data_IF_735943610256
#
_entry.id   IF_735943610256
#
_cell.length_a   1.000
_cell.length_b   1.000
_cell.length_c   1.000
_cell.angle_alpha   90.00
_cell.angle_beta   90.00
_cell.angle_gamma   90.00
#
_symmetry.space_group_name_H-M   'P 1'
#
loop_
_entity.id
_entity.type
_entity.pdbx_description
1 polymer ?
#
# COMPACT_ATOMS: atom_id res chain seq x y z
N UNK A 1 18.64 1.13 2.33
CA UNK A 1 19.34 0.50 1.52
C UNK A 1 18.44 -0.49 0.31
N UNK A 2 17.79 -1.50 1.03
CA UNK A 2 16.61 -1.73 0.67
C UNK A 2 16.06 -1.33 -1.06
N UNK A 3 15.92 -0.04 -1.07
CA UNK A 3 15.15 1.12 -2.07
C UNK A 3 16.08 1.15 -3.18
N UNK A 4 16.83 1.40 -3.38
CA UNK A 4 18.42 1.88 -4.06
C UNK A 4 18.08 1.13 -5.21
N UNK A 5 17.92 -0.51 -5.20
CA UNK A 5 17.93 -1.66 -6.69
C UNK A 5 16.57 -1.47 -6.62
N UNK A 6 15.40 -1.11 -6.19
CA UNK A 6 14.53 -1.16 -7.03
C UNK A 6 14.30 -0.10 -7.57
N UNK A 7 14.94 0.96 -7.22
CA UNK A 7 14.86 2.30 -8.42
C UNK A 7 15.89 2.76 -9.66
N UNK A 8 16.98 1.54 -9.71
CA UNK A 8 17.72 1.49 -10.40
C UNK A 8 17.28 0.57 -10.96
N UNK A 9 16.45 -0.54 -11.05
CA UNK A 9 15.68 -1.50 -11.81
C UNK A 9 14.21 -1.32 -12.65
N UNK A 10 13.91 0.08 -11.66
CA UNK A 10 12.89 0.73 -12.83
C UNK A 10 12.64 1.19 -14.28
N UNK A 11 14.07 2.18 -14.24
CA UNK A 11 13.91 2.28 -16.07
C UNK A 11 14.76 1.16 -16.66
N UNK A 12 15.25 0.10 -16.07
CA UNK A 12 15.52 -1.00 -16.95
C UNK A 12 14.35 -2.06 -17.91
N UNK A 13 13.35 -2.31 -16.33
CA UNK A 13 11.81 -2.89 -16.72
C UNK A 13 11.07 -2.23 -17.39
N UNK A 14 11.07 -0.94 -17.08
CA UNK A 14 10.21 0.12 -18.35
C UNK A 14 10.73 0.43 -19.65
N UNK A 15 11.66 0.12 -19.78
CA UNK A 15 12.62 -0.48 -21.67
C UNK A 15 12.11 -1.35 -22.07
N UNK A 16 12.07 -2.25 -21.36
CA UNK A 16 11.56 -3.59 -21.78
C UNK A 16 9.68 -4.14 -21.87
N UNK A 17 9.10 -3.55 -20.94
CA UNK A 17 7.59 -3.96 -21.21
C UNK A 17 6.59 -2.99 -21.43
N UNK A 18 7.01 -1.60 -21.76
CA UNK A 18 6.39 -0.39 -22.32
C UNK A 18 5.68 0.04 -21.15
N UNK A 19 5.74 1.29 -21.82
CA UNK A 19 5.78 2.45 -20.43
C UNK A 19 4.30 2.65 -20.07
N UNK A 20 3.33 2.28 -20.34
CA UNK A 20 1.89 2.50 -19.81
C UNK A 20 1.50 1.00 -19.04
N UNK A 21 1.67 -0.03 -19.49
CA UNK A 21 0.87 -1.36 -18.95
C UNK A 21 1.76 -1.41 -17.46
N UNK A 22 2.94 -1.59 -17.32
CA UNK A 22 3.98 -1.75 -16.08
C UNK A 22 3.62 -0.98 -14.99
N UNK A 23 3.79 0.05 -15.34
CA UNK A 23 2.85 0.56 -13.65
C UNK A 23 1.18 0.09 -13.40
N UNK A 24 0.55 -0.26 -14.08
CA UNK A 24 -0.78 -0.60 -13.85
C UNK A 24 -0.70 -2.09 -12.99
N UNK A 25 1.15 -2.94 -13.79
CA UNK A 25 0.92 -4.78 -13.26
C UNK A 25 1.79 -4.40 -12.05
N UNK A 26 2.52 -3.21 -11.93
CA UNK A 26 3.11 -3.24 -10.35
C UNK A 26 2.22 -2.74 -8.78
N UNK A 27 1.12 -2.00 -9.66
CA UNK A 27 -0.29 -1.88 -8.52
C UNK A 27 -0.90 -2.73 -8.36
N UNK A 28 -1.66 -3.42 -9.36
CA UNK A 28 -1.98 -4.96 -9.06
C UNK A 28 -1.23 -5.85 -8.20
N UNK A 29 -0.11 -5.85 -8.68
CA UNK A 29 0.65 -7.07 -7.97
C UNK A 29 1.00 -6.68 -6.65
N UNK A 30 1.26 -5.38 -5.86
CA UNK A 30 1.68 -4.79 -4.89
C UNK A 30 0.28 -5.20 -4.00
N UNK A 31 -0.69 -4.95 -4.47
CA UNK A 31 -2.20 -4.62 -4.17
C UNK A 31 -2.76 -6.20 -3.60
N UNK A 32 -2.01 -7.08 -4.44
CA UNK A 32 -2.42 -8.59 -4.33
C UNK A 32 -1.88 -9.00 -3.14
N UNK A 33 -0.23 -8.81 -2.99
CA UNK A 33 0.50 -9.23 -2.03
C UNK A 33 -0.13 -8.57 -0.53
N UNK A 34 -0.73 -7.42 -0.69
CA UNK A 34 -1.27 -6.85 0.27
C UNK A 34 -2.49 -7.69 1.27
N UNK A 35 -3.42 -7.83 0.18
CA UNK A 35 -4.44 -8.83 0.49
C UNK A 35 -4.01 -10.27 1.05
N UNK A 36 -2.95 -10.93 0.29
CA UNK A 36 -2.05 -11.80 1.28
C UNK A 36 -1.58 -11.38 2.18
N UNK A 37 -1.37 -10.60 2.69
CA UNK A 37 -1.36 -10.56 4.48
C UNK A 37 -2.45 -10.54 5.34
N UNK A 38 -3.34 -10.58 5.05
CA UNK A 38 -4.72 -10.37 5.73
C UNK A 38 -4.77 -11.73 6.89
N UNK A 39 -4.28 -12.97 6.02
CA UNK A 39 -4.60 -14.09 6.38
C UNK A 39 -3.42 -14.85 7.26
N UNK A 40 -2.05 -14.30 6.91
CA UNK A 40 -1.22 -14.51 7.21
C UNK A 40 -0.70 -14.02 8.83
N UNK A 41 -1.85 -13.51 9.24
CA UNK A 41 -1.26 -13.53 11.21
C UNK A 41 -1.09 -14.56 12.29
N UNK A 42 -1.04 -15.60 11.58
CA UNK A 42 -0.19 -17.15 12.07
C UNK A 42 0.87 -17.25 11.62
N UNK A 43 1.48 -16.97 10.68
CA UNK A 43 2.83 -17.12 9.73
C UNK A 43 4.59 -16.49 10.78
N UNK A 44 4.98 -17.02 10.67
CA UNK A 44 6.55 -16.38 10.90
C UNK A 44 6.42 -15.26 10.29
N UNK A 45 7.03 -14.42 11.65
CA UNK A 45 7.18 -12.98 11.53
C UNK A 45 8.18 -12.65 10.48
N UNK A 46 9.53 -13.19 10.46
CA UNK A 46 10.57 -12.99 8.83
C UNK A 46 9.67 -13.31 7.57
N UNK A 47 8.61 -14.40 7.43
CA UNK A 47 7.93 -14.11 6.19
C UNK A 47 6.80 -12.63 6.24
N UNK A 48 6.44 -12.64 6.95
CA UNK A 48 5.33 -11.15 6.79
C UNK A 48 6.40 -10.31 6.46
N UNK A 49 7.21 -9.67 7.02
CA UNK A 49 8.07 -8.93 6.80
C UNK A 49 8.76 -8.76 5.31
N UNK A 50 9.14 -9.87 4.63
CA UNK A 50 9.56 -9.86 3.75
C UNK A 50 8.70 -10.07 2.62
N UNK A 51 7.23 -10.47 2.69
CA UNK A 51 6.29 -9.75 1.73
C UNK A 51 6.15 -8.45 1.69
N UNK A 52 5.58 -7.84 3.43
CA UNK A 52 5.17 -6.11 3.52
C UNK A 52 6.49 -5.81 2.87
N UNK A 53 7.79 -5.57 2.80
CA UNK A 53 8.72 -5.14 2.21
C UNK A 53 8.94 -5.40 0.62
N UNK A 54 8.70 -6.38 -0.07
CA UNK A 54 8.25 -6.64 -1.30
C UNK A 54 7.23 -5.71 -1.92
N UNK A 55 6.24 -5.85 -1.09
CA UNK A 55 5.14 -4.34 -1.61
C UNK A 55 5.34 -3.02 -1.21
N UNK A 56 5.75 -3.02 -0.45
CA UNK A 56 6.74 -1.69 -0.53
C UNK A 56 7.78 -1.26 -1.69
N UNK A 57 8.28 -1.73 -2.27
CA UNK A 57 9.20 -1.72 -3.10
C UNK A 57 8.68 -1.88 -4.45
N UNK A 58 7.37 -2.74 -4.71
CA UNK A 58 6.70 -2.45 -5.30
C UNK A 58 6.04 -1.41 -6.13
N UNK A 59 5.77 -1.06 -5.05
CA UNK A 59 4.88 0.75 -4.65
C UNK A 59 5.63 1.98 -5.12
N UNK A 60 6.88 1.78 -4.70
CA UNK A 60 8.37 2.69 -4.78
C UNK A 60 8.29 2.58 -6.08
N UNK A 61 8.75 1.80 -7.19
CA UNK A 61 8.85 1.20 -8.06
C UNK A 61 7.80 1.91 -9.41
N UNK A 62 6.77 1.35 -8.82
CA UNK A 62 5.13 2.43 -9.78
C UNK A 62 5.74 3.76 -9.81
N UNK A 63 5.78 4.29 -8.91
CA UNK A 63 5.80 5.63 -8.37
C UNK A 63 6.58 6.44 -9.03
N UNK A 64 8.16 6.09 -9.13
CA UNK A 64 9.52 6.08 -9.99
C UNK A 64 9.80 6.15 -11.15
N UNK A 65 8.54 5.10 -11.81
CA UNK A 65 8.84 4.94 -13.75
C UNK A 65 7.42 5.58 -13.83
N UNK A 66 6.11 6.11 -12.99
CA UNK A 66 5.81 7.36 -13.26
C UNK A 66 6.43 8.66 -13.61
N UNK A 67 6.72 9.11 -12.45
CA UNK A 67 7.53 10.13 -12.39
C UNK A 67 8.47 10.12 -13.59
N UNK A 68 9.04 9.53 -13.87
CA UNK A 68 9.91 9.65 -15.00
C UNK A 68 9.15 10.30 -16.27
N UNK A 69 8.02 9.07 -16.58
CA UNK A 69 7.34 9.44 -17.58
C UNK A 69 6.76 10.69 -17.51
N UNK A 70 5.99 11.51 -16.08
CA UNK A 70 5.36 12.14 -16.30
C UNK A 70 6.39 13.81 -16.55
N UNK A 71 7.40 13.28 -16.72
CA UNK A 71 8.93 14.30 -16.19
C UNK A 71 9.34 14.22 -18.49
N UNK A 72 9.45 13.12 -18.48
CA UNK A 72 9.32 12.98 -20.39
C UNK A 72 8.32 14.46 -21.18
N UNK A 73 7.15 14.00 -20.60
CA UNK A 73 5.74 14.58 -20.64
C UNK A 73 5.21 15.85 -20.51
N UNK A 74 5.21 16.45 -19.06
CA UNK A 74 5.15 17.55 -18.56
C UNK A 74 5.84 18.35 -17.82
N UNK A 75 5.71 19.47 -18.01
CA UNK A 75 6.65 20.49 -17.43
C UNK A 75 6.55 20.40 -15.63
N UNK A 76 7.47 20.80 -15.05
CA UNK A 76 7.99 20.19 -13.59
C UNK A 76 6.92 21.03 -12.85
N UNK A 77 6.35 22.23 -13.19
CA UNK A 77 5.13 22.70 -11.98
C UNK A 77 3.90 22.05 -12.08
N UNK A 78 3.93 20.69 -12.85
CA UNK A 78 2.51 20.02 -12.77
C UNK A 78 2.77 18.52 -12.30
N UNK A 79 4.07 18.07 -12.54
CA UNK A 79 4.58 17.05 -11.30
C UNK A 79 4.54 17.53 -10.26
N UNK A 80 4.99 18.53 -9.83
CA UNK A 80 5.41 18.91 -8.20
C UNK A 80 3.51 18.57 -7.81
N UNK A 81 2.77 19.78 -8.25
CA UNK A 81 1.28 19.33 -7.52
C UNK A 81 0.75 17.55 -7.60
N UNK A 82 1.35 17.05 -8.97
CA UNK A 82 0.70 15.64 -8.54
C UNK A 82 1.57 14.97 -7.54
N UNK A 83 2.40 15.46 -6.90
CA UNK A 83 3.41 14.26 -6.11
C UNK A 83 2.77 14.98 -5.27
N UNK A 84 2.74 16.34 -4.65
CA UNK A 84 2.05 16.58 -3.28
C UNK A 84 0.62 16.54 -3.06
N UNK A 85 -0.48 16.44 -4.13
CA UNK A 85 -1.46 15.76 -4.14
C UNK A 85 -1.62 14.30 -3.76
N UNK A 86 -0.75 13.32 -4.23
CA UNK A 86 -0.46 11.43 -3.69
C UNK A 86 -0.02 12.12 -2.17
N UNK A 87 0.34 12.62 -2.02
CA UNK A 87 1.55 12.50 -0.73
C UNK A 87 0.38 12.98 0.57
N UNK A 88 -0.37 13.80 0.32
CA UNK A 88 -1.23 14.15 1.29
C UNK A 88 -2.56 13.00 1.20
N UNK A 89 -2.52 12.73 0.37
CA UNK A 89 -3.92 11.13 0.31
C UNK A 89 -3.52 10.07 1.30
N UNK A 90 -1.84 10.00 0.61
CA UNK A 90 -1.03 8.96 1.93
C UNK A 90 -1.24 9.52 3.26
N UNK A 91 -1.18 10.74 3.73
CA UNK A 91 -1.29 11.14 4.77
C UNK A 91 -2.59 11.15 5.30
N UNK A 92 -3.92 11.38 4.68
CA UNK A 92 -4.93 11.08 4.84
C UNK A 92 -5.17 9.58 5.61
N UNK A 93 -4.57 8.50 4.80
CA UNK A 93 -4.69 7.39 5.10
C UNK A 93 -4.09 6.62 6.23
N UNK A 94 -2.72 7.41 6.31
CA UNK A 94 -2.51 7.48 8.17
C UNK A 94 -2.61 7.95 9.25
N UNK A 95 -3.69 8.96 8.77
CA UNK A 95 -4.28 9.47 9.99
C UNK A 95 -5.47 8.69 10.01
N UNK A 96 -6.26 8.01 9.21
CA UNK A 96 -7.58 7.49 9.04
C UNK A 96 -7.03 5.95 9.84
N UNK A 97 -6.52 5.86 9.68
CA UNK A 97 -6.08 4.07 10.46
C UNK A 97 -6.03 4.12 11.75
N UNK A 98 -5.95 5.53 12.69
CA UNK A 98 -5.75 5.09 14.16
C UNK A 98 -7.29 4.91 14.38
N UNK A 99 -8.16 6.02 13.72
CA UNK A 99 -9.70 5.70 13.88
C UNK A 99 -10.54 4.69 13.41
N UNK A 100 -10.23 4.28 12.35
CA UNK A 100 -10.33 2.94 12.41
C UNK A 100 -10.24 1.84 13.19
N UNK A 101 -8.86 1.88 13.70
CA UNK A 101 -9.04 0.74 15.29
C UNK A 101 -9.77 0.97 15.68
N UNK A 102 -9.82 2.18 16.63
CA UNK A 102 -10.43 2.56 17.84
C UNK A 102 -11.98 2.20 17.36
N UNK A 103 -12.36 2.69 16.29
CA UNK A 103 -14.03 1.97 15.78
C UNK A 103 -14.12 1.31 16.22
N UNK A 104 -13.19 -0.14 15.53
CA UNK A 104 -13.39 -1.61 14.87
C UNK A 104 -12.94 -2.39 16.32
N UNK A 105 -12.60 -1.77 17.48
CA UNK A 105 -12.14 -2.17 18.42
C UNK A 105 -13.61 -2.04 19.94
N UNK A 106 -14.15 -0.57 19.59
CA UNK A 106 -15.63 -0.12 20.15
C UNK A 106 -16.43 -1.26 20.12
N UNK A 107 -16.14 -1.33 18.28
CA UNK A 107 -17.96 -1.91 17.75
C UNK A 107 -17.69 -3.68 18.00
N UNK A 108 -16.06 -4.40 18.41
CA UNK A 108 -16.10 -5.78 19.16
C UNK A 108 -16.47 -5.54 20.22
N UNK A 109 -16.33 -4.59 21.44
CA UNK A 109 -16.39 -4.58 22.70
C UNK A 109 -18.71 -4.52 22.66
N UNK A 110 -18.79 -3.91 22.09
CA UNK A 110 -20.69 -4.17 21.89
C UNK A 110 -21.15 -5.10 21.29
N UNK A 111 -20.27 -6.30 20.52
CA UNK A 111 -20.40 -7.29 19.48
C UNK A 111 -20.54 -8.15 20.97
N UNK A 112 -19.16 -8.17 21.60
CA UNK A 112 -19.17 -8.98 23.24
C UNK A 112 -20.22 -8.68 24.23
N UNK A 113 -20.49 -7.47 24.33
CA UNK A 113 -21.80 -7.26 25.09
C UNK A 113 -23.50 -7.95 25.13
N UNK A 114 -23.59 -8.16 23.72
CA UNK A 114 -24.47 -8.74 23.03
C UNK A 114 -24.36 -10.10 23.19
N UNK A 115 -23.57 -10.99 23.22
CA UNK A 115 -23.49 -12.53 23.82
C UNK A 115 -23.24 -12.32 24.76
N UNK A 116 -23.18 -11.57 25.79
CA UNK A 116 -23.38 -11.69 27.47
C UNK A 116 -24.98 -11.51 27.39
N UNK A 117 -25.80 -10.62 27.10
CA UNK A 117 -27.39 -10.35 27.46
C UNK A 117 -27.79 -11.46 27.07
N UNK A 118 -27.15 -12.53 26.47
CA UNK A 118 -28.23 -13.89 26.05
C UNK A 118 -27.78 -14.98 26.63
N UNK A 119 -26.77 -14.96 27.22
CA UNK A 119 -26.27 -15.74 27.83
C UNK A 119 -27.28 -15.48 29.90
N UNK A 120 -27.77 -14.30 30.21
CA UNK A 120 -28.34 -14.28 31.37
C UNK A 120 -29.87 -14.48 31.27
N UNK A 121 -30.44 -14.64 30.28
CA UNK A 121 -32.17 -14.90 30.00
C UNK A 121 -32.45 -16.61 29.67
N UNK A 122 -31.10 -17.40 29.87
CA UNK A 122 -31.44 -18.78 30.07
C UNK A 122 -31.24 -19.01 31.38
#
# INVERSE_FOLDING_TARGET
>A
LIEIPGHCLSPWLMNIYGRRKFHSYLQILGGVFFLFVLPMGNWDEGVVLTVVTFAKMCIAMSFASAYVFASEVYPTSIINAAVGFCVTCGRLGGTVAPVFLILCQSLMYLSGSHKVKLVQEE
#
